data_IF_312004848590
#
_entry.id   IF_312004848590
#
_cell.length_a   1.000
_cell.length_b   1.000
_cell.length_c   1.000
_cell.angle_alpha   90.00
_cell.angle_beta   90.00
_cell.angle_gamma   90.00
#
_symmetry.space_group_name_H-M   'P 1'
#
loop_
_entity.id
_entity.type
_entity.pdbx_description
1 polymer ?
#
# COMPACT_ATOMS: atom_id res chain seq x y z
N UNK A 1 -26.90 21.19 26.04
CA UNK A 1 -25.86 19.89 26.37
C UNK A 1 -25.57 19.71 24.86
N UNK A 2 -24.22 19.43 24.46
CA UNK A 2 -24.22 18.50 23.23
C UNK A 2 -24.08 16.74 23.62
N UNK A 3 -24.60 15.85 22.96
CA UNK A 3 -24.69 14.52 22.82
C UNK A 3 -23.10 14.32 23.08
N UNK A 4 -23.01 13.12 23.53
CA UNK A 4 -21.21 12.64 23.01
C UNK A 4 -21.45 12.19 21.43
N UNK A 5 -22.37 11.87 21.05
CA UNK A 5 -22.25 11.85 19.57
C UNK A 5 -21.76 13.12 18.74
N UNK A 6 -22.11 14.06 19.09
CA UNK A 6 -22.21 15.71 18.70
C UNK A 6 -20.66 15.92 19.60
N UNK A 7 -20.35 15.79 20.05
CA UNK A 7 -18.79 15.92 20.90
C UNK A 7 -17.78 15.21 19.84
N UNK A 8 -18.28 13.47 19.76
CA UNK A 8 -17.37 12.76 18.81
C UNK A 8 -17.20 13.59 17.55
N UNK A 9 -18.30 14.14 16.87
CA UNK A 9 -18.30 14.42 15.28
C UNK A 9 -17.41 15.24 15.15
N UNK A 10 -17.59 16.51 15.83
CA UNK A 10 -16.65 17.96 16.28
C UNK A 10 -15.50 17.63 16.72
N UNK A 11 -14.94 16.54 17.15
CA UNK A 11 -13.69 16.00 17.44
C UNK A 11 -12.48 14.83 16.02
N UNK A 12 -13.63 14.22 15.37
CA UNK A 12 -13.35 13.62 14.11
C UNK A 12 -12.94 14.77 12.84
N UNK A 13 -14.17 15.27 13.36
CA UNK A 13 -13.78 16.67 12.26
C UNK A 13 -12.93 17.50 11.77
N UNK A 14 -12.37 18.09 13.16
CA UNK A 14 -11.49 18.86 13.37
C UNK A 14 -10.08 17.58 12.70
N UNK A 15 -10.09 16.82 13.08
CA UNK A 15 -8.98 15.57 12.93
C UNK A 15 -8.72 15.48 11.23
N UNK A 16 -10.10 15.41 10.75
CA UNK A 16 -10.13 15.27 9.61
C UNK A 16 -9.36 15.98 8.78
N UNK A 17 -10.21 17.25 8.79
CA UNK A 17 -9.36 18.54 8.29
C UNK A 17 -7.78 18.40 8.25
N UNK A 18 -7.56 18.33 9.57
CA UNK A 18 -6.09 18.29 9.47
C UNK A 18 -5.28 17.74 8.69
N UNK A 19 -5.67 16.38 8.84
CA UNK A 19 -4.79 15.34 7.80
C UNK A 19 -5.37 15.75 6.63
N UNK A 20 -6.51 15.77 6.10
CA UNK A 20 -7.01 15.90 4.74
C UNK A 20 -5.84 17.32 4.07
N UNK A 21 -5.70 18.42 4.84
CA UNK A 21 -4.98 19.48 4.40
C UNK A 21 -3.38 18.91 4.28
N UNK A 22 -2.66 17.61 4.92
CA UNK A 22 -1.86 17.15 5.28
C UNK A 22 -1.36 16.35 4.01
N UNK A 23 -2.30 15.35 3.71
CA UNK A 23 -2.16 14.32 2.63
C UNK A 23 -2.77 14.77 1.43
N UNK A 24 -3.01 16.03 1.06
CA UNK A 24 -3.42 16.27 -0.37
C UNK A 24 -4.63 15.94 -0.60
N UNK A 25 -5.20 15.76 0.09
CA UNK A 25 -7.17 15.35 -0.30
C UNK A 25 -6.51 13.92 -1.04
N UNK A 26 -5.97 12.56 -0.20
CA UNK A 26 -5.44 11.53 -1.00
C UNK A 26 -6.93 10.81 -0.99
N UNK A 27 -8.12 10.63 -0.10
CA UNK A 27 -9.10 10.31 -0.45
C UNK A 27 -10.03 10.56 -1.18
N UNK A 28 -9.89 11.90 -2.03
CA UNK A 28 -10.29 12.29 -2.95
C UNK A 28 -9.97 11.80 -4.37
N UNK A 29 -8.49 11.94 -4.14
CA UNK A 29 -7.37 11.65 -5.65
C UNK A 29 -6.80 10.05 -5.70
N UNK A 30 -6.93 9.34 -4.71
CA UNK A 30 -6.35 8.28 -5.03
C UNK A 30 -7.00 7.17 -6.01
N UNK A 31 -8.33 7.13 -5.76
CA UNK A 31 -9.21 6.67 -7.25
C UNK A 31 -8.04 7.04 -8.52
N UNK A 32 -7.75 8.04 -8.63
CA UNK A 32 -7.24 8.01 -10.21
C UNK A 32 -5.95 7.21 -10.68
N UNK A 33 -5.37 7.27 -8.91
CA UNK A 33 -3.78 6.18 -9.70
C UNK A 33 -4.39 4.62 -9.84
N UNK A 34 -5.59 4.31 -8.85
CA UNK A 34 -5.78 2.95 -9.06
C UNK A 34 -6.42 2.88 -10.43
N UNK A 35 -6.98 3.42 -10.94
CA UNK A 35 -7.51 3.79 -12.13
C UNK A 35 -6.51 3.39 -13.33
N UNK A 36 -5.32 4.14 -13.20
CA UNK A 36 -3.89 3.36 -14.34
C UNK A 36 -3.38 2.43 -13.73
N UNK A 37 -3.63 1.74 -12.35
CA UNK A 37 -2.49 0.60 -11.97
C UNK A 37 -3.44 -0.36 -12.42
N UNK A 38 -5.01 -0.44 -12.28
CA UNK A 38 -6.04 -1.35 -12.43
C UNK A 38 -7.16 -1.00 -13.55
N UNK A 39 -6.52 -0.89 -14.98
CA UNK A 39 -7.48 -0.21 -15.95
C UNK A 39 -8.97 -1.18 -16.01
N UNK A 40 -8.87 -2.54 -15.53
CA UNK A 40 -9.77 -3.08 -15.99
C UNK A 40 -10.10 -3.80 -14.77
N UNK A 41 -10.48 -2.95 -13.30
CA UNK A 41 -10.65 -3.33 -12.25
C UNK A 41 -9.70 -4.33 -11.20
N UNK A 42 -10.28 -4.60 -10.36
CA UNK A 42 -8.93 -5.84 -8.87
C UNK A 42 -10.29 -7.24 -9.43
N UNK A 43 -9.15 -7.85 -9.99
CA UNK A 43 -9.50 -9.79 -9.11
C UNK A 43 -9.12 -9.54 -7.80
N UNK A 44 -9.82 -10.92 -7.68
CA UNK A 44 -10.05 -11.46 -6.41
C UNK A 44 -8.76 -11.73 -6.09
N UNK A 45 -8.09 -12.50 -6.94
CA UNK A 45 -6.50 -12.74 -6.87
C UNK A 45 -5.39 -11.78 -6.60
N UNK A 46 -5.82 -10.77 -6.81
CA UNK A 46 -5.10 -9.36 -6.81
C UNK A 46 -5.37 -8.37 -5.31
N UNK A 47 -6.72 -9.31 -4.68
CA UNK A 47 -6.85 -8.19 -3.72
C UNK A 47 -5.90 -8.19 -2.21
N UNK A 48 -4.99 -8.76 -1.97
CA UNK A 48 -3.89 -8.92 -0.74
C UNK A 48 -3.07 -7.80 -1.70
N UNK A 49 -2.85 -8.17 -2.94
CA UNK A 49 -1.25 -6.66 -3.06
C UNK A 49 -2.25 -5.53 -3.95
N UNK A 50 -3.69 -5.22 -4.04
CA UNK A 50 -4.03 -4.54 -4.20
C UNK A 50 -4.38 -3.31 -2.49
N UNK A 51 -4.80 -4.23 -1.67
CA UNK A 51 -4.92 -3.61 -0.50
C UNK A 51 -3.25 -2.72 0.23
N UNK A 52 -2.63 -3.34 0.08
CA UNK A 52 -0.97 -2.55 0.27
C UNK A 52 -0.29 -2.01 -0.62
N UNK A 53 -1.03 -1.69 -2.32
CA UNK A 53 -0.97 -0.93 -3.17
C UNK A 53 -1.59 0.65 -2.58
N UNK A 54 -2.63 0.28 -2.13
CA UNK A 54 -3.59 1.68 -1.96
C UNK A 54 -2.73 2.80 -0.47
N UNK A 55 -2.50 1.65 0.31
CA UNK A 55 -1.95 1.78 1.14
C UNK A 55 -0.52 2.69 1.14
N UNK A 56 -0.04 2.12 0.31
CA UNK A 56 1.32 2.88 -0.26
C UNK A 56 1.43 4.39 -0.94
N UNK A 57 -0.18 3.91 -1.90
CA UNK A 57 -0.31 5.57 -2.54
C UNK A 57 -0.69 6.49 -1.18
N UNK A 58 -1.58 5.94 -0.32
CA UNK A 58 -1.66 7.30 0.83
C UNK A 58 -0.19 7.92 1.46
N UNK A 59 0.59 6.93 1.82
CA UNK A 59 2.14 7.63 2.11
C UNK A 59 2.70 8.05 0.87
N UNK A 60 2.50 7.86 -0.76
CA UNK A 60 3.25 8.77 -1.46
C UNK A 60 2.11 10.03 -1.83
N UNK A 61 1.09 10.26 -1.63
CA UNK A 61 0.39 11.60 -1.21
C UNK A 61 0.96 12.24 0.27
N UNK A 62 1.69 11.74 1.28
CA UNK A 62 1.36 12.78 2.22
C UNK A 62 3.58 12.46 2.18
N UNK A 63 3.88 12.04 1.32
CA UNK A 63 5.53 12.20 0.78
C UNK A 63 5.21 13.83 -0.11
N UNK A 64 4.42 13.66 -0.77
CA UNK A 64 4.52 14.54 -1.95
C UNK A 64 4.31 16.61 -1.17
N UNK A 65 3.10 16.04 -0.05
CA UNK A 65 2.39 17.24 0.88
C UNK A 65 3.27 17.71 2.02
N UNK A 66 3.20 16.66 2.62
CA UNK A 66 4.00 17.14 4.08
C UNK A 66 4.47 16.31 4.79
N UNK A 67 5.78 15.31 4.20
CA UNK A 67 6.47 14.50 4.29
C UNK A 67 6.55 14.18 6.07
N UNK A 68 6.63 14.95 6.84
CA UNK A 68 7.31 15.40 7.93
C UNK A 68 6.19 15.39 9.36
N UNK A 69 4.88 15.86 8.66
CA UNK A 69 3.71 15.44 9.01
C UNK A 69 3.60 14.58 10.23
N UNK A 70 2.85 14.50 11.49
CA UNK A 70 2.83 13.54 12.40
C UNK A 70 3.63 12.95 13.31
N UNK A 71 5.16 13.24 12.73
CA UNK A 71 6.35 12.74 13.23
C UNK A 71 6.36 11.19 12.56
N UNK A 72 6.33 10.63 11.74
CA UNK A 72 6.11 9.33 11.03
C UNK A 72 6.58 9.52 9.71
N UNK A 73 7.95 9.02 9.45
CA UNK A 73 8.37 8.69 7.97
C UNK A 73 7.26 8.08 7.33
N UNK A 74 6.64 8.01 6.21
CA UNK A 74 5.93 7.78 5.13
C UNK A 74 7.00 6.13 4.33
N UNK A 75 8.00 6.74 4.69
CA UNK A 75 9.35 5.72 3.40
C UNK A 75 9.40 4.38 4.19
N UNK A 76 9.16 4.30 5.54
CA UNK A 76 9.42 3.87 6.26
C UNK A 76 8.15 2.77 6.49
N UNK A 77 6.78 3.29 6.40
CA UNK A 77 5.54 2.80 6.32
C UNK A 77 5.73 2.00 4.57
N UNK A 78 6.36 2.63 3.94
CA UNK A 78 6.52 2.13 2.68
C UNK A 78 7.41 1.12 2.85
N UNK A 79 8.21 1.04 3.21
CA UNK A 79 9.57 -0.08 3.44
C UNK A 79 9.01 -1.38 3.97
N UNK A 80 7.59 -1.33 5.06
CA UNK A 80 7.01 -2.28 5.88
C UNK A 80 5.97 -2.98 5.14
N UNK A 81 5.56 -2.80 4.36
CA UNK A 81 4.26 -3.19 3.25
C UNK A 81 5.20 -3.65 2.04
N UNK A 82 6.70 -2.98 1.60
CA UNK A 82 7.45 -4.55 0.40
C UNK A 82 7.37 -5.35 1.54
N UNK A 83 8.37 -5.06 2.71
CA UNK A 83 8.44 -6.58 3.35
C UNK A 83 7.48 -7.39 3.61
N UNK A 84 6.57 -7.05 3.97
CA UNK A 84 5.33 -7.92 3.84
C UNK A 84 4.82 -8.64 2.93
N UNK A 85 5.01 -7.93 1.60
CA UNK A 85 4.85 -8.43 0.45
C UNK A 85 5.89 -9.16 0.04
N UNK A 86 6.81 -8.93 -0.04
CA UNK A 86 8.01 -10.43 -0.06
C UNK A 86 7.85 -11.73 0.36
N UNK A 87 7.04 -11.65 2.00
CA UNK A 87 7.11 -12.86 2.92
C UNK A 87 6.23 -13.23 2.34
N UNK A 88 4.86 -12.59 1.45
CA UNK A 88 3.72 -12.92 1.04
C UNK A 88 3.88 -13.90 -0.05
N UNK A 89 4.88 -13.28 -1.33
CA UNK A 89 5.21 -13.71 -2.32
C UNK A 89 5.80 -15.59 -2.00
N UNK A 90 7.08 -14.93 -0.86
CA UNK A 90 7.80 -16.40 -0.74
C UNK A 90 6.95 -17.64 -0.13
N UNK A 91 5.56 -17.30 1.19
CA UNK A 91 5.09 -17.90 1.67
C UNK A 91 4.19 -18.47 0.04
N UNK A 92 4.22 -17.80 -0.54
CA UNK A 92 2.69 -18.64 -1.72
C UNK A 92 3.68 -19.50 -2.62
N UNK A 93 5.00 -19.03 -2.55
CA UNK A 93 5.89 -19.66 -3.87
C UNK A 93 6.01 -21.38 -2.81
N UNK A 94 6.56 -20.95 -1.59
CA UNK A 94 6.80 -22.01 -0.79
C UNK A 94 5.64 -22.81 -0.71
N UNK A 95 4.45 -22.76 0.04
CA UNK A 95 2.93 -23.82 -0.32
C UNK A 95 2.80 -24.29 -1.89
N UNK A 96 3.16 -23.90 -3.27
CA UNK A 96 2.49 -24.13 -4.19
C UNK A 96 3.78 -25.16 -4.34
N UNK A 97 2.96 -26.17 -3.96
CA UNK A 97 3.65 -27.60 -4.78
C UNK A 97 3.53 -27.67 -6.05
N UNK A 98 2.94 -26.93 -7.07
CA UNK A 98 2.94 -26.96 -8.05
C UNK A 98 3.53 -26.27 -9.25
N UNK A 99 4.97 -25.27 -8.45
CA UNK A 99 5.23 -24.75 -9.38
C UNK A 99 6.59 -25.56 -10.00
N UNK A 100 5.62 -25.67 -11.66
CA UNK A 100 6.98 -26.05 -12.16
C UNK A 100 8.26 -26.13 -12.40
N UNK A 101 8.88 -27.61 -12.55
CA UNK A 101 10.43 -27.47 -12.09
C UNK A 101 11.08 -26.50 -13.31
N UNK A 102 10.83 -26.62 -14.19
CA UNK A 102 11.34 -25.32 -15.31
C UNK A 102 11.07 -24.19 -14.60
N UNK A 103 10.02 -23.43 -13.92
CA UNK A 103 9.97 -22.11 -13.18
C UNK A 103 11.36 -21.72 -12.21
N UNK A 104 11.52 -23.09 -11.29
CA UNK A 104 12.71 -22.60 -10.83
C UNK A 104 13.88 -22.65 -11.13
N UNK A 105 14.03 -23.52 -11.83
CA UNK A 105 15.62 -23.49 -12.99
C UNK A 105 15.39 -21.94 -13.32
N UNK A 106 15.04 -21.64 -14.63
CA UNK A 106 14.63 -19.99 -14.78
C UNK A 106 14.63 -19.38 -13.66
N UNK A 107 14.36 -19.46 -12.83
CA UNK A 107 14.78 -17.88 -11.43
C UNK A 107 16.41 -18.54 -11.20
N UNK A 108 16.78 -19.50 -10.88
CA UNK A 108 18.22 -19.67 -10.78
C UNK A 108 19.26 -19.28 -11.70
N UNK A 109 18.24 -19.70 -12.86
CA UNK A 109 19.46 -19.42 -14.08
C UNK A 109 19.83 -17.04 -14.11
N UNK A 110 18.46 -16.78 -13.75
CA UNK A 110 18.24 -15.12 -13.77
C UNK A 110 19.87 -14.88 -12.54
N UNK A 111 19.57 -15.44 -11.66
CA UNK A 111 20.32 -15.35 -10.24
C UNK A 111 21.74 -15.20 -10.31
N UNK A 112 22.32 -16.36 -11.10
CA UNK A 112 23.18 -16.77 -11.90
C UNK A 112 23.48 -15.21 -12.83
N UNK A 113 22.92 -15.07 -13.53
CA UNK A 113 23.50 -14.22 -14.39
C UNK A 113 23.82 -12.70 -13.80
N UNK A 114 22.69 -12.66 -12.70
CA UNK A 114 22.74 -10.95 -12.13
C UNK A 114 24.07 -11.12 -11.13
N UNK A 115 24.67 -12.26 -10.19
CA UNK A 115 25.76 -11.95 -9.92
C UNK A 115 27.24 -11.67 -10.41
N UNK A 116 26.90 -11.93 -11.91
CA UNK A 116 28.30 -11.42 -12.77
C UNK A 116 28.14 -10.09 -12.99
#
# INVERSE_FOLDING_TARGET
MKSIYEEQAEAIGKLVAEKNAAYGSAFAEAHHILKVLYPNGISPEQYTDALAVIRVIDKLFRIANAKDAFGESPWRDIAGYAILGVADDHKKRSKSNQVPANFNATLDKHAKKTKK
#
